data_IF_088570997845
#
_entry.id   IF_088570997845
#
_cell.length_a   1.000
_cell.length_b   1.000
_cell.length_c   1.000
_cell.angle_alpha   90.00
_cell.angle_beta   90.00
_cell.angle_gamma   90.00
#
_symmetry.space_group_name_H-M   'P 1'
#
loop_
_entity.id
_entity.type
_entity.pdbx_description
1 polymer ?
#
# COMPACT_ATOMS: atom_id res chain seq x y z
N UNK A 1 -2.87 25.93 0.07
CA UNK A 1 -1.96 24.93 0.20
C UNK A 1 -1.87 24.38 -1.63
N UNK A 2 -0.79 24.44 -2.35
CA UNK A 2 -0.49 24.01 -3.72
C UNK A 2 -0.49 22.58 -3.31
N UNK A 3 -1.15 21.57 -3.47
CA UNK A 3 -0.98 19.95 -3.62
C UNK A 3 -0.29 19.86 -4.68
N UNK A 4 1.39 19.65 -4.39
CA UNK A 4 1.97 19.48 -5.56
C UNK A 4 2.15 17.82 -5.56
N UNK A 5 2.34 17.01 -6.33
CA UNK A 5 2.51 15.96 -6.36
C UNK A 5 3.47 15.53 -7.62
N UNK A 6 4.62 15.12 -7.04
CA UNK A 6 5.40 14.74 -8.63
C UNK A 6 5.78 13.17 -8.67
N UNK A 7 5.86 12.51 -9.82
CA UNK A 7 5.55 11.42 -10.55
C UNK A 7 6.90 11.39 -10.90
N UNK A 8 8.15 10.61 -10.65
CA UNK A 8 8.62 9.78 -11.65
C UNK A 8 8.95 8.22 -11.72
N UNK A 9 8.74 8.21 -12.98
CA UNK A 9 8.29 6.93 -13.86
C UNK A 9 9.80 6.44 -14.82
N UNK A 10 10.12 5.32 -14.41
CA UNK A 10 11.07 4.79 -14.93
C UNK A 10 11.29 3.62 -14.85
N UNK A 11 12.38 2.55 -15.89
CA UNK A 11 12.63 1.01 -15.68
C UNK A 11 13.22 1.09 -13.89
N UNK A 12 13.02 -0.06 -13.55
CA UNK A 12 13.79 -0.72 -12.54
C UNK A 12 15.75 -0.50 -12.67
N UNK A 13 16.14 -0.31 -12.08
CA UNK A 13 17.51 0.34 -12.19
C UNK A 13 17.52 1.54 -13.07
N UNK A 14 17.38 2.24 -13.49
CA UNK A 14 17.40 3.93 -14.24
C UNK A 14 17.64 4.96 -13.12
N UNK A 15 18.35 4.47 -11.94
CA UNK A 15 18.95 5.33 -11.08
C UNK A 15 18.19 6.14 -10.65
N UNK A 16 16.67 6.49 -10.53
CA UNK A 16 15.74 7.11 -10.11
C UNK A 16 16.02 7.53 -8.81
N UNK A 17 15.92 6.64 -7.59
CA UNK A 17 16.59 6.92 -6.21
C UNK A 17 18.01 7.88 -6.25
N UNK A 18 18.66 7.74 -7.20
CA UNK A 18 20.00 8.08 -7.60
C UNK A 18 19.69 9.34 -7.77
N UNK A 19 18.56 9.88 -8.19
CA UNK A 19 18.39 11.66 -9.26
C UNK A 19 18.02 12.25 -8.01
N UNK A 20 17.46 11.22 -7.40
CA UNK A 20 16.76 12.12 -6.08
C UNK A 20 17.72 12.56 -5.06
N UNK A 21 18.78 11.73 -4.59
CA UNK A 21 19.80 11.53 -3.60
C UNK A 21 20.55 13.10 -4.42
N UNK A 22 20.83 12.90 -5.72
CA UNK A 22 21.96 13.86 -6.20
C UNK A 22 21.10 15.04 -6.19
N UNK A 23 20.07 15.62 -6.16
CA UNK A 23 18.78 16.59 -6.11
C UNK A 23 18.37 17.24 -4.73
N UNK A 24 18.83 16.86 -3.77
CA UNK A 24 18.25 16.90 -2.33
C UNK A 24 19.90 17.06 -1.67
N UNK A 25 19.72 18.79 -1.40
CA UNK A 25 20.95 19.71 -0.58
C UNK A 25 20.80 19.42 0.58
N UNK A 26 19.72 18.81 1.32
CA UNK A 26 19.95 18.68 3.03
C UNK A 26 19.15 19.72 3.53
N UNK A 27 19.14 20.74 2.95
CA UNK A 27 18.38 22.31 3.61
C UNK A 27 16.62 21.77 4.34
N UNK A 28 15.91 20.87 3.53
CA UNK A 28 14.88 20.52 3.94
C UNK A 28 14.87 18.48 4.62
N UNK A 29 13.31 19.00 5.84
CA UNK A 29 12.83 17.73 6.51
C UNK A 29 12.62 16.55 5.22
N UNK A 30 12.84 15.84 5.24
CA UNK A 30 12.13 14.53 4.16
C UNK A 30 12.12 12.94 4.88
N UNK A 31 10.96 13.03 4.85
CA UNK A 31 10.30 11.38 5.07
C UNK A 31 10.80 10.47 3.62
N UNK A 32 11.35 9.75 3.71
CA UNK A 32 12.33 8.68 2.89
C UNK A 32 11.17 7.59 2.82
N UNK A 33 10.68 7.16 2.04
CA UNK A 33 9.54 5.89 2.14
C UNK A 33 10.59 4.57 1.05
N UNK A 34 10.56 3.51 1.67
CA UNK A 34 11.25 2.57 0.65
C UNK A 34 10.23 1.08 1.07
N UNK A 35 10.39 0.32 -0.48
CA UNK A 35 9.47 -0.90 -0.25
C UNK A 35 9.76 -1.94 1.05
N UNK A 36 11.01 -2.09 1.06
CA UNK A 36 11.43 -2.67 1.63
C UNK A 36 13.25 -2.70 3.00
N UNK A 37 13.83 -2.91 4.36
CA UNK A 37 14.22 -2.35 4.92
C UNK A 37 15.69 -3.04 4.22
N UNK A 38 15.64 -3.29 3.36
CA UNK A 38 17.11 -4.04 2.84
C UNK A 38 17.49 -3.07 2.21
N UNK A 39 16.98 -1.90 1.47
CA UNK A 39 16.97 -1.08 0.91
C UNK A 39 17.77 0.46 1.85
N UNK A 40 17.35 0.21 2.89
CA UNK A 40 17.23 1.48 3.90
C UNK A 40 19.12 1.83 3.95
N UNK A 41 19.58 0.70 4.39
CA UNK A 41 21.24 0.56 4.75
C UNK A 41 22.02 1.05 3.95
N UNK A 42 21.89 0.58 2.72
CA UNK A 42 22.60 1.19 1.18
C UNK A 42 22.24 2.87 0.99
N UNK A 43 21.04 2.90 1.00
CA UNK A 43 20.45 4.45 0.52
C UNK A 43 21.32 5.37 1.91
N UNK A 44 21.12 5.12 2.91
CA UNK A 44 21.48 5.77 4.32
C UNK A 44 22.91 6.28 3.96
N UNK A 45 23.46 5.14 3.21
CA UNK A 45 25.23 5.47 3.16
C UNK A 45 25.71 6.41 1.90
N UNK A 46 24.53 6.18 1.52
CA UNK A 46 24.83 7.13 0.00
C UNK A 46 24.36 8.80 0.59
N UNK A 47 23.43 8.96 1.21
CA UNK A 47 22.64 10.10 1.77
C UNK A 47 23.80 10.73 2.54
N UNK A 48 24.74 10.02 3.70
CA UNK A 48 25.56 10.11 4.21
C UNK A 48 27.23 10.46 3.30
N UNK A 49 27.52 9.83 2.24
CA UNK A 49 28.11 10.03 1.47
C UNK A 49 28.22 11.68 0.58
N UNK A 50 26.84 11.97 0.34
CA UNK A 50 26.56 13.17 0.29
C UNK A 50 26.68 14.49 1.02
N UNK A 51 26.94 14.11 2.70
CA UNK A 51 26.92 14.92 4.08
C UNK A 51 25.85 15.03 4.42
N UNK A 52 24.45 14.66 4.18
CA UNK A 52 23.00 14.68 4.28
C UNK A 52 22.98 13.16 5.69
N UNK A 53 21.75 13.67 6.37
CA UNK A 53 21.98 13.11 8.03
C UNK A 53 20.67 12.19 7.49
N UNK A 54 20.92 11.28 7.96
CA UNK A 54 19.64 10.02 7.82
C UNK A 54 19.89 9.09 9.13
N UNK A 55 18.24 9.23 9.08
CA UNK A 55 17.69 8.27 10.83
C UNK A 55 17.09 7.18 10.24
N UNK A 56 17.43 6.02 10.59
CA UNK A 56 16.38 4.79 9.35
C UNK A 56 15.93 4.15 10.89
N UNK A 57 14.22 4.23 10.64
CA UNK A 57 13.56 3.87 11.45
C UNK A 57 12.91 2.96 11.27
N UNK A 58 13.07 1.34 11.65
CA UNK A 58 12.60 -0.53 11.20
C UNK A 58 12.13 -0.76 12.49
N UNK A 59 11.86 -1.82 12.24
CA UNK A 59 11.30 -2.98 13.29
C UNK A 59 12.99 -3.85 13.24
N UNK A 60 13.69 -3.38 12.75
CA UNK A 60 15.34 -4.20 13.12
C UNK A 60 15.76 -3.16 14.57
N UNK A 61 15.46 -1.98 14.53
CA UNK A 61 16.26 -1.12 15.59
C UNK A 61 14.60 -1.04 16.64
N UNK A 62 13.58 -0.98 16.30
CA UNK A 62 13.04 -0.22 17.31
C UNK A 62 11.56 -1.50 16.99
N UNK A 63 12.34 -2.88 17.82
CA UNK A 63 10.92 -3.84 17.81
C UNK A 63 9.67 -3.74 18.51
N UNK A 64 8.57 -3.63 17.58
CA UNK A 64 7.29 -3.48 18.34
C UNK A 64 6.75 -1.70 18.85
N UNK A 65 7.85 -1.21 17.93
CA UNK A 65 7.22 0.49 18.97
C UNK A 65 7.72 1.48 17.51
N UNK A 66 7.82 0.60 16.29
CA UNK A 66 8.26 0.85 15.08
C UNK A 66 7.62 2.54 14.69
N UNK A 67 5.81 2.54 15.29
CA UNK A 67 5.05 3.72 14.82
C UNK A 67 5.47 4.71 15.72
N UNK A 68 5.75 4.34 16.93
CA UNK A 68 5.72 5.43 18.52
C UNK A 68 7.15 6.14 17.63
N UNK A 69 7.73 5.55 17.43
CA UNK A 69 9.30 5.86 17.12
C UNK A 69 9.29 6.85 16.09
N UNK A 70 8.60 6.67 14.82
CA UNK A 70 8.87 7.46 13.97
C UNK A 70 7.87 8.57 14.18
N UNK A 71 6.80 8.49 15.02
CA UNK A 71 5.73 9.95 15.17
C UNK A 71 7.11 10.81 16.28
N UNK A 72 7.46 10.38 16.72
CA UNK A 72 8.56 10.92 17.87
C UNK A 72 9.28 11.75 17.12
N UNK A 73 10.45 11.14 16.33
CA UNK A 73 10.88 11.43 15.63
C UNK A 73 10.39 12.42 14.46
N UNK A 74 10.02 12.46 13.64
CA UNK A 74 8.95 13.44 13.21
C UNK A 74 8.76 14.53 13.86
N UNK A 75 8.13 14.33 15.22
CA UNK A 75 8.02 15.65 15.57
C UNK A 75 9.17 16.11 16.67
N UNK A 76 10.47 15.99 16.95
CA UNK A 76 11.11 16.40 17.44
C UNK A 76 12.11 16.97 16.55
N UNK A 77 12.56 16.02 15.13
CA UNK A 77 13.29 16.78 14.51
C UNK A 77 13.23 17.80 13.38
N UNK A 78 11.21 18.20 13.10
CA UNK A 78 10.61 19.02 12.42
C UNK A 78 10.99 20.95 12.80
N UNK A 79 12.11 20.72 14.02
CA UNK A 79 12.67 21.79 14.62
C UNK A 79 14.07 22.07 14.45
N UNK A 80 14.91 21.33 13.86
CA UNK A 80 16.24 21.42 13.24
C UNK A 80 16.47 22.28 13.07
N UNK A 81 17.90 23.10 12.77
CA UNK A 81 18.20 24.63 11.53
C UNK A 81 18.82 23.67 10.54
N UNK A 82 18.95 22.62 10.65
CA UNK A 82 19.53 21.87 9.12
C UNK A 82 18.52 20.82 8.54
N UNK A 83 18.08 20.16 7.75
CA UNK A 83 17.39 19.60 7.08
C UNK A 83 17.81 18.18 7.50
N UNK A 84 17.25 17.33 7.33
CA UNK A 84 17.46 15.43 7.48
C UNK A 84 16.76 14.91 6.87
N UNK A 85 17.07 13.32 6.59
CA UNK A 85 16.11 12.50 6.23
C UNK A 85 15.47 11.35 6.89
N UNK A 86 14.18 11.31 7.01
CA UNK A 86 14.14 10.03 7.85
C UNK A 86 13.28 8.78 7.20
N UNK A 87 14.32 7.50 7.08
CA UNK A 87 13.73 6.62 6.66
C UNK A 87 13.16 5.80 6.98
N UNK A 88 11.64 5.59 6.34
CA UNK A 88 10.75 4.14 6.68
C UNK A 88 10.48 3.34 5.15
N UNK A 89 9.90 2.24 6.13
CA UNK A 89 9.07 1.09 5.52
C UNK A 89 8.00 2.17 4.87
N UNK A 90 7.34 1.42 3.93
CA UNK A 90 5.94 1.56 3.39
C UNK A 90 5.10 0.96 3.85
N UNK A 91 5.04 0.07 4.99
CA UNK A 91 4.41 -0.73 5.61
C UNK A 91 3.92 0.10 7.00
N UNK A 92 5.17 1.09 6.99
CA UNK A 92 5.13 2.03 8.15
C UNK A 92 4.53 3.42 8.04
N UNK A 93 4.63 3.46 7.11
CA UNK A 93 3.79 4.76 6.36
C UNK A 93 2.25 4.93 6.96
N UNK A 94 1.92 3.48 6.23
CA UNK A 94 0.49 2.88 6.12
C UNK A 94 -0.27 3.35 7.28
N UNK A 95 0.83 3.38 8.71
CA UNK A 95 0.35 3.01 10.22
C UNK A 95 0.17 4.28 11.09
N UNK A 96 1.36 5.53 10.59
CA UNK A 96 1.45 6.79 11.27
C UNK A 96 0.09 7.76 11.02
N UNK A 97 0.13 8.37 12.20
CA UNK A 97 -0.65 9.62 11.67
C UNK A 97 -0.32 10.69 11.26
N UNK A 98 -0.86 10.65 9.61
CA UNK A 98 -0.81 11.92 8.72
C UNK A 98 -0.31 13.31 8.99
N UNK A 99 -0.77 13.71 10.15
CA UNK A 99 -0.94 15.38 11.30
C UNK A 99 0.76 15.22 11.33
N UNK A 100 1.19 14.21 11.66
CA UNK A 100 2.71 14.26 12.07
C UNK A 100 3.73 14.54 10.98
N UNK A 101 2.98 14.97 9.16
CA UNK A 101 4.19 15.35 8.50
C UNK A 101 4.04 16.32 8.29
N UNK A 102 3.08 17.31 8.70
CA UNK A 102 2.86 18.63 8.86
C UNK A 102 5.08 19.07 8.72
N UNK A 103 4.91 19.80 7.76
CA UNK A 103 6.25 20.24 7.45
C UNK A 103 7.66 19.43 6.92
N UNK A 104 7.31 18.59 6.55
CA UNK A 104 7.98 17.49 6.06
C UNK A 104 7.90 17.19 4.24
N UNK A 105 8.85 16.93 3.68
CA UNK A 105 8.41 16.36 2.09
C UNK A 105 8.40 14.95 2.07
N UNK A 106 7.45 14.36 1.75
CA UNK A 106 7.59 12.69 1.63
C UNK A 106 7.82 12.31 0.26
N UNK A 107 8.46 11.50 0.28
CA UNK A 107 9.61 10.93 -0.63
C UNK A 107 8.78 9.33 -0.87
N UNK A 108 8.24 8.70 -1.66
CA UNK A 108 8.00 7.43 -1.62
C UNK A 108 8.77 7.09 -2.90
N UNK A 109 9.38 5.73 -2.69
CA UNK A 109 10.21 5.03 -3.61
C UNK A 109 9.74 3.50 -4.05
N UNK A 110 9.51 3.37 -5.14
CA UNK A 110 9.00 2.06 -6.02
C UNK A 110 7.39 2.00 -5.57
N UNK A 111 6.86 2.75 -5.96
CA UNK A 111 5.38 3.28 -5.09
C UNK A 111 4.98 1.88 -6.09
N UNK A 112 4.20 1.07 -5.64
CA UNK A 112 3.23 -0.12 -6.00
C UNK A 112 2.40 0.47 -6.87
N UNK A 113 2.32 -0.12 -8.06
CA UNK A 113 1.24 0.48 -9.03
C UNK A 113 0.04 0.41 -7.89
N UNK A 114 -0.85 1.37 -8.13
CA UNK A 114 -2.28 1.77 -7.43
C UNK A 114 -3.15 0.17 -7.39
N UNK A 115 -2.88 -0.14 -8.31
CA UNK A 115 -3.26 -1.90 -8.09
C UNK A 115 -2.16 -2.98 -7.66
N UNK A 116 -1.98 -3.11 -6.35
CA UNK A 116 -1.40 -4.26 -6.08
C UNK A 116 -2.48 -5.85 -6.39
N UNK A 117 -2.28 -6.21 -7.40
CA UNK A 117 -3.19 -7.54 -7.86
C UNK A 117 -2.23 -8.85 -7.46
N UNK A 118 -2.88 -9.23 -6.04
CA UNK A 118 -2.73 -11.07 -6.23
C UNK A 118 -3.55 -11.62 -6.88
N UNK A 119 -3.21 -12.55 -7.27
CA UNK A 119 -3.77 -13.77 -7.61
C UNK A 119 -3.56 -15.20 -7.55
N UNK A 120 -4.40 -15.91 -6.97
CA UNK A 120 -4.30 -17.45 -6.49
C UNK A 120 -5.23 -18.17 -7.11
N UNK A 121 -4.97 -19.11 -7.76
CA UNK A 121 -5.42 -20.90 -8.02
C UNK A 121 -5.53 -21.56 -6.89
N UNK A 122 -6.90 -21.98 -6.78
CA UNK A 122 -7.76 -22.60 -5.28
C UNK A 122 -8.68 -23.81 -6.27
N UNK A 123 -8.36 -25.03 -5.55
CA UNK A 123 -9.27 -25.63 -6.38
C UNK A 123 -11.02 -25.88 -5.53
N UNK A 124 -11.90 -26.23 -6.44
CA UNK A 124 -13.35 -26.61 -6.31
C UNK A 124 -13.22 -26.64 -4.98
N UNK A 125 -13.00 -27.79 -4.20
CA UNK A 125 -13.67 -28.17 -2.92
C UNK A 125 -13.10 -27.07 -1.75
N UNK A 126 -11.63 -26.93 -2.04
CA UNK A 126 -11.30 -26.03 -1.07
C UNK A 126 -11.70 -25.05 -0.98
N UNK A 127 -12.05 -24.05 -2.42
CA UNK A 127 -12.43 -22.72 -2.40
C UNK A 127 -14.10 -22.70 -2.06
N UNK A 128 -14.66 -23.65 -2.01
CA UNK A 128 -16.28 -24.14 -1.70
C UNK A 128 -16.06 -24.19 -0.06
N UNK A 129 -14.99 -25.15 0.54
CA UNK A 129 -14.83 -25.02 1.95
C UNK A 129 -14.75 -23.75 3.25
N UNK A 130 -13.26 -22.73 2.32
CA UNK A 130 -13.39 -21.36 2.71
C UNK A 130 -14.07 -20.57 2.40
N UNK A 131 -15.31 -20.65 1.54
CA UNK A 131 -15.70 -19.46 1.03
C UNK A 131 -17.03 -18.99 0.88
N UNK A 132 -17.55 -20.50 0.31
CA UNK A 132 -19.52 -20.86 -0.25
C UNK A 132 -20.60 -20.36 0.55
N UNK A 133 -20.61 -20.04 1.86
CA UNK A 133 -21.48 -19.76 2.75
C UNK A 133 -20.66 -17.78 3.63
N UNK A 134 -19.68 -17.84 3.30
CA UNK A 134 -19.34 -16.53 3.27
C UNK A 134 -19.36 -15.40 2.62
N UNK A 135 -19.39 -15.41 0.90
CA UNK A 135 -19.08 -14.44 -0.18
C UNK A 135 -20.35 -14.87 -0.87
N UNK A 136 -20.03 -13.72 -1.67
CA UNK A 136 -21.34 -13.47 -2.31
C UNK A 136 -20.48 -13.27 -3.80
N UNK A 137 -21.01 -13.55 -4.83
CA UNK A 137 -20.50 -13.06 -6.32
C UNK A 137 -21.18 -12.48 -7.65
N UNK A 138 -21.33 -11.61 -8.48
CA UNK A 138 -21.97 -11.47 -9.55
C UNK A 138 -21.41 -12.19 -10.84
N UNK A 139 -22.20 -11.83 -12.17
CA UNK A 139 -22.00 -12.56 -13.36
C UNK A 139 -20.67 -12.32 -13.83
N UNK A 140 -19.88 -11.08 -13.85
CA UNK A 140 -18.50 -9.96 -13.60
C UNK A 140 -17.81 -11.25 -12.74
N UNK A 141 -17.92 -11.88 -11.67
CA UNK A 141 -17.10 -12.26 -10.85
C UNK A 141 -16.61 -11.56 -9.45
N UNK A 142 -17.23 -10.38 -9.67
CA UNK A 142 -17.10 -9.80 -8.38
C UNK A 142 -17.42 -10.18 -7.17
N UNK A 143 -16.51 -10.23 -5.93
CA UNK A 143 -16.74 -10.89 -4.71
C UNK A 143 -17.55 -9.89 -3.28
N UNK A 144 -18.50 -9.84 -2.95
CA UNK A 144 -18.82 -9.40 -1.98
C UNK A 144 -19.24 -10.12 -0.37
N UNK A 145 -19.03 -9.65 0.27
CA UNK A 145 -19.81 -10.49 1.78
C UNK A 145 -20.99 -10.48 2.06
N UNK A 146 -21.67 -11.78 2.23
CA UNK A 146 -22.59 -12.41 2.24
C UNK A 146 -23.17 -11.58 3.63
N UNK A 147 -24.29 -11.20 3.53
CA UNK A 147 -25.40 -10.36 4.31
C UNK A 147 -25.21 -11.31 6.07
N UNK A 148 -24.55 -9.69 7.04
CA UNK A 148 -24.86 -11.24 8.20
C UNK A 148 -23.25 -11.65 8.93
N UNK A 149 -22.62 -11.67 7.48
CA UNK A 149 -21.24 -12.36 7.29
C UNK A 149 -19.84 -12.03 7.80
N UNK A 150 -19.76 -10.28 8.16
CA UNK A 150 -19.05 -9.76 8.09
C UNK A 150 -18.01 -9.91 9.68
N UNK A 151 -19.04 -10.17 10.56
CA UNK A 151 -18.28 -11.19 11.63
C UNK A 151 -17.61 -11.98 11.66
N UNK A 152 -18.17 -13.28 11.15
CA UNK A 152 -17.18 -14.64 10.70
C UNK A 152 -16.28 -14.44 10.17
N UNK A 153 -16.11 -13.69 8.94
CA UNK A 153 -14.99 -13.07 7.79
C UNK A 153 -13.62 -12.39 8.86
N UNK A 154 -14.48 -11.51 9.94
CA UNK A 154 -13.06 -10.93 10.53
C UNK A 154 -12.79 -12.31 11.67
N UNK A 155 -13.11 -12.90 12.58
CA UNK A 155 -13.12 -13.97 13.27
C UNK A 155 -11.81 -15.50 12.56
N UNK A 156 -12.48 -15.42 11.22
CA UNK A 156 -11.80 -16.69 10.49
C UNK A 156 -10.09 -16.12 10.28
N UNK A 157 -10.08 -14.48 9.37
CA UNK A 157 -9.26 -13.82 9.11
C UNK A 157 -8.23 -14.00 10.45
N UNK A 158 -8.96 -13.67 11.79
CA UNK A 158 -7.76 -13.42 12.97
C UNK A 158 -7.61 -15.21 13.62
N UNK A 159 -7.83 -16.35 12.85
CA UNK A 159 -7.24 -17.40 13.34
C UNK A 159 -6.28 -17.92 11.98
N UNK A 160 -6.37 -17.49 11.09
CA UNK A 160 -5.66 -17.72 10.25
C UNK A 160 -3.97 -17.46 10.25
N UNK A 161 -3.74 -18.84 10.21
CA UNK A 161 -1.57 -18.86 10.62
C UNK A 161 -1.38 -19.47 9.17
N UNK A 162 0.36 -19.47 8.67
CA UNK A 162 1.07 -19.65 7.84
C UNK A 162 1.13 -20.26 7.17
N UNK A 163 -0.16 -21.03 6.81
CA UNK A 163 -0.42 -22.13 6.11
C UNK A 163 -0.83 -22.12 4.46
N UNK A 164 -0.52 -22.50 3.42
CA UNK A 164 -0.64 -21.86 2.15
C UNK A 164 -2.29 -21.85 1.82
N UNK A 165 -2.96 -22.74 1.84
CA UNK A 165 -4.50 -22.49 1.94
C UNK A 165 -5.16 -21.50 2.96
N UNK A 166 -4.84 -21.52 4.38
CA UNK A 166 -5.02 -20.11 4.92
C UNK A 166 -4.29 -19.06 4.36
N UNK A 167 -3.65 -18.87 3.91
CA UNK A 167 -2.86 -17.95 3.14
C UNK A 167 -3.98 -16.58 2.11
N UNK A 168 -4.69 -18.27 1.15
CA UNK A 168 -5.70 -17.21 -0.05
C UNK A 168 -7.37 -16.67 0.98
N UNK A 169 -6.82 -17.29 2.21
CA UNK A 169 -8.19 -17.14 3.09
C UNK A 169 -8.25 -15.63 3.65
N UNK A 170 -6.58 -15.55 4.15
CA UNK A 170 -6.44 -14.31 4.65
C UNK A 170 -6.45 -13.98 3.95
N UNK A 171 -5.99 -13.43 2.46
CA UNK A 171 -5.76 -12.39 1.48
C UNK A 171 -7.14 -12.03 0.94
N UNK A 172 -8.54 -12.85 0.92
CA UNK A 172 -9.51 -12.49 0.17
C UNK A 172 -10.29 -11.87 1.68
N UNK A 173 -10.03 -12.38 3.09
CA UNK A 173 -10.65 -12.14 3.82
C UNK A 173 -10.31 -10.57 4.21
N UNK A 174 -9.24 -9.93 4.16
CA UNK A 174 -8.17 -9.06 4.40
C UNK A 174 -8.86 -8.01 3.03
N UNK A 175 -8.33 -8.30 1.88
CA UNK A 175 -9.09 -7.51 1.15
C UNK A 175 -11.04 -7.28 0.95
N UNK A 176 -11.75 -8.27 1.56
CA UNK A 176 -13.30 -8.12 1.60
C UNK A 176 -13.55 -6.98 2.98
N UNK A 177 -12.66 -7.11 4.06
CA UNK A 177 -12.47 -6.25 5.26
C UNK A 177 -11.86 -4.47 4.83
N UNK A 178 -11.45 -4.76 3.94
CA UNK A 178 -10.82 -3.08 3.03
C UNK A 178 -11.78 -2.24 2.11
N UNK A 179 -12.31 -1.48 2.75
CA UNK A 179 -13.52 -0.54 1.64
C UNK A 179 -12.39 -0.26 0.19
N UNK A 180 -11.57 0.32 0.30
CA UNK A 180 -10.48 -0.13 -1.26
C UNK A 180 -9.78 -1.13 -1.99
N UNK A 181 -10.47 -2.30 -1.35
CA UNK A 181 -9.66 -3.62 -2.20
C UNK A 181 -11.38 -3.64 -2.89
N UNK A 182 -10.89 -4.30 -4.14
CA UNK A 182 -11.17 -4.97 -5.05
C UNK A 182 -11.22 -6.99 -4.98
N UNK A 183 -12.49 -8.04 -5.17
CA UNK A 183 -12.00 -9.11 -5.00
C UNK A 183 -12.91 -9.06 -6.21
N UNK A 184 -11.80 -10.33 -7.11
CA UNK A 184 -12.28 -11.03 -8.11
C UNK A 184 -12.58 -12.74 -8.12
N UNK A 185 -12.93 -13.24 -8.99
CA UNK A 185 -13.07 -14.48 -9.07
C UNK A 185 -13.20 -14.98 -10.54
N UNK A 186 -12.01 -15.84 -11.14
CA UNK A 186 -12.11 -16.03 -12.30
C UNK A 186 -12.37 -17.73 -12.51
N UNK A 187 -13.06 -18.64 -13.80
CA UNK A 187 -13.52 -20.03 -12.98
C UNK A 187 -12.84 -20.62 -14.27
N UNK A 188 -11.49 -21.23 -14.19
CA UNK A 188 -10.96 -22.27 -15.43
C UNK A 188 -11.07 -23.91 -15.30
N UNK A 189 -11.68 -23.93 -16.18
CA UNK A 189 -11.90 -25.99 -16.40
C UNK A 189 -10.27 -26.63 -17.03
N UNK A 190 -9.24 -26.89 -16.34
CA UNK A 190 -8.31 -27.54 -16.39
C UNK A 190 -8.61 -29.06 -16.38
N UNK A 191 -8.05 -30.23 -18.05
CA UNK A 191 -8.79 -30.79 -17.85
C UNK A 191 -10.18 -31.52 -17.59
N UNK A 192 -9.91 -32.25 -16.11
CA UNK A 192 -11.37 -32.76 -15.38
C UNK A 192 -11.78 -32.04 -14.23
N UNK A 193 -10.92 -31.52 -13.83
CA UNK A 193 -10.70 -30.22 -12.55
C UNK A 193 -11.30 -28.79 -12.51
N UNK A 194 -11.70 -28.35 -12.00
CA UNK A 194 -12.44 -26.89 -12.00
C UNK A 194 -11.18 -26.03 -11.24
N UNK A 195 -10.67 -25.24 -11.67
CA UNK A 195 -10.19 -24.44 -10.64
C UNK A 195 -10.66 -22.76 -10.51
N UNK A 196 -10.66 -22.40 -8.85
CA UNK A 196 -11.16 -20.65 -9.24
C UNK A 196 -9.56 -19.88 -8.87
N UNK A 197 -9.96 -18.78 -9.90
CA UNK A 197 -8.69 -18.25 -9.24
C UNK A 197 -9.39 -16.49 -9.05
N UNK A 198 -8.43 -16.75 -7.27
CA UNK A 198 -9.36 -15.22 -7.12
C UNK A 198 -8.11 -14.38 -7.02
N UNK A 199 -8.67 -13.33 -7.71
CA UNK A 199 -7.73 -11.87 -8.29
C UNK A 199 -8.00 -11.00 -6.32
N UNK A 200 -6.93 -10.08 -6.20
CA UNK A 200 -7.28 -8.93 -5.19
C UNK A 200 -6.44 -7.70 -5.59
N UNK A 201 -7.33 -6.53 -6.04
CA UNK A 201 -7.08 -5.57 -5.97
C UNK A 201 -6.85 -4.70 -5.18
N UNK A 202 -5.94 -4.64 -4.52
CA UNK A 202 -5.44 -3.55 -3.16
C UNK A 202 -5.47 -1.78 -3.24
N UNK A 203 -5.69 -1.08 -3.08
CA UNK A 203 -5.58 0.35 -3.68
C UNK A 203 -4.45 0.77 -2.45
N UNK A 204 -3.43 1.41 -2.01
CA UNK A 204 -3.01 2.45 -1.72
C UNK A 204 -3.57 3.95 -1.35
N UNK A 205 -4.12 4.10 -0.55
CA UNK A 205 -4.58 5.24 -0.33
C UNK A 205 -3.60 6.25 0.28
N UNK A 206 -3.01 7.29 -0.69
CA UNK A 206 -2.13 8.21 -0.16
C UNK A 206 -2.72 9.45 0.10
N UNK A 207 -4.05 10.11 -0.21
CA UNK A 207 -4.62 11.04 0.00
C UNK A 207 -4.43 11.73 1.27
N UNK A 208 -4.76 11.08 2.58
CA UNK A 208 -4.04 11.61 3.45
C UNK A 208 -2.86 12.18 4.11
N UNK A 209 -1.74 11.14 3.41
CA UNK A 209 -0.42 11.59 3.09
C UNK A 209 0.19 13.10 2.28
N UNK A 210 -0.60 13.02 0.92
CA UNK A 210 -1.05 14.49 0.53
C UNK A 210 -1.21 15.87 0.86
N UNK A 211 -2.42 15.48 1.87
CA UNK A 211 -3.15 16.11 2.13
C UNK A 211 -2.09 17.34 3.45
N UNK A 212 -1.79 16.06 4.06
CA UNK A 212 -0.61 16.62 5.58
C UNK A 212 0.61 17.01 5.38
N UNK A 213 0.98 16.87 4.11
CA UNK A 213 2.93 16.61 3.59
C UNK A 213 2.93 18.61 3.40
N UNK A 214 4.33 18.61 3.46
CA UNK A 214 4.71 19.46 1.98
C UNK A 214 4.54 18.79 0.92
N UNK A 215 5.23 19.16 -0.45
CA UNK A 215 4.67 18.48 -1.77
C UNK A 215 5.44 17.50 -1.98
N UNK A 216 4.58 16.33 -2.12
CA UNK A 216 4.71 14.40 -2.33
C UNK A 216 5.33 14.04 -3.82
N UNK A 217 6.14 13.37 -3.35
CA UNK A 217 7.37 12.82 -4.57
C UNK A 217 7.17 11.19 -4.86
N UNK A 218 6.96 10.59 -5.52
CA UNK A 218 6.35 8.94 -5.89
C UNK A 218 7.10 9.08 -7.10
N UNK A 219 8.09 7.83 -7.06
CA UNK A 219 9.12 7.37 -7.65
C UNK A 219 8.40 5.44 -8.03
N UNK A 220 7.99 5.74 -9.24
CA UNK A 220 7.73 4.61 -9.66
C UNK A 220 8.41 3.46 -10.45
N UNK A 221 8.72 2.35 -10.98
CA UNK A 221 8.93 1.76 -11.80
C UNK A 221 8.00 1.11 -13.50
N UNK A 222 7.97 1.79 -14.00
CA UNK A 222 7.09 1.12 -15.19
C UNK A 222 7.98 -0.25 -15.20
N UNK A 223 6.69 -1.24 -15.41
CA UNK A 223 6.45 -2.70 -16.01
C UNK A 223 5.48 -2.26 -16.69
N UNK A 224 5.67 -2.62 -18.12
CA UNK A 224 4.74 -2.37 -19.12
C UNK A 224 3.47 -2.83 -19.07
N UNK A 225 2.41 -1.66 -19.81
CA UNK A 225 0.90 -1.87 -19.40
C UNK A 225 0.24 -1.13 -18.27
N UNK A 226 0.43 0.14 -18.46
CA UNK A 226 -0.53 0.79 -17.70
C UNK A 226 -1.76 1.78 -18.35
N UNK A 227 -2.76 1.18 -18.09
CA UNK A 227 -3.96 2.12 -18.79
C UNK A 227 -4.22 3.11 -17.87
N UNK A 228 -4.68 4.07 -18.79
CA UNK A 228 -5.12 5.30 -18.02
C UNK A 228 -5.36 6.09 -16.97
N UNK A 229 -4.77 6.66 -15.92
CA UNK A 229 -5.39 7.01 -14.95
C UNK A 229 -6.59 8.12 -15.12
N UNK A 230 -7.95 7.55 -14.94
CA UNK A 230 -8.81 8.91 -14.45
C UNK A 230 -8.62 8.58 -12.97
N UNK A 231 -8.65 10.44 -13.11
CA UNK A 231 -8.90 10.64 -11.08
C UNK A 231 -10.19 11.18 -11.06
N UNK A 232 -11.03 10.34 -11.66
CA UNK A 232 -12.79 10.76 -11.63
C UNK A 232 -13.27 9.76 -10.90
N UNK A 233 -12.77 9.73 -9.46
CA UNK A 233 -14.02 9.28 -8.49
C UNK A 233 -15.08 9.69 -9.13
N UNK A 234 -16.10 8.88 -9.88
CA UNK A 234 -17.69 9.28 -9.52
C UNK A 234 -18.47 8.29 -8.34
N UNK A 235 -18.55 8.95 -6.80
CA UNK A 235 -19.41 8.16 -6.01
C UNK A 235 -20.69 7.43 -7.38
N UNK A 236 -20.84 5.79 -6.49
CA UNK A 236 -22.14 5.24 -7.16
C UNK A 236 -23.22 5.95 -6.93
N UNK A 237 -24.46 6.12 -7.71
CA UNK A 237 -25.44 6.75 -8.16
C UNK A 237 -26.06 6.11 -6.53
N UNK A 238 -26.39 6.88 -5.80
CA UNK A 238 -27.87 6.92 -5.08
C UNK A 238 -29.22 6.87 -6.45
N UNK A 239 -29.57 5.80 -7.01
CA UNK A 239 -30.82 6.02 -7.47
C UNK A 239 -31.85 5.81 -6.78
N UNK A 240 -32.58 6.96 -7.05
CA UNK A 240 -33.58 8.03 -6.51
C UNK A 240 -34.78 7.23 -6.63
N UNK A 241 -35.64 6.40 -5.66
CA UNK A 241 -36.59 5.44 -5.85
C UNK A 241 -37.77 6.70 -5.04
N UNK A 242 -38.30 7.46 -6.28
CA UNK A 242 -39.95 7.82 -6.51
C UNK A 242 -41.06 7.09 -5.49
N UNK A 243 -41.20 7.32 -4.49
CA UNK A 243 -42.27 6.69 -3.82
C UNK A 243 -43.50 8.05 -4.10
N UNK A 244 -44.57 7.22 -4.98
CA UNK A 244 -45.67 8.55 -5.13
C UNK A 244 -46.78 8.14 -3.78
#
# INVERSE_FOLDING_TARGET
MTDTVNIANGIPGSGKTQSFIDATDGSENILLVLPTKVLTKDIAKRLKDEGIEAYIINSDYYPSKVKESVEEALTELKHQESGCVVIITHQTLTNIDPKTLESWKVVVDEVPVISNTHQKGIGANLFKDLFDHLITWDEEGNVGIQEGKAHEIRVRKAEAGIDKAMSVQSLVFGALLKPKAEVSIDIKEEGYSVKYYVKVIDHHDYKSIIENSKPASFIRAQNERVESIDCRYRPASTSCGRLV
#
